data_IF_211271343418
#
_entry.id   IF_211271343418
#
_cell.length_a   1.000
_cell.length_b   1.000
_cell.length_c   1.000
_cell.angle_alpha   90.00
_cell.angle_beta   90.00
_cell.angle_gamma   90.00
#
_symmetry.space_group_name_H-M   'P 1'
#
loop_
_entity.id
_entity.type
_entity.pdbx_description
1 polymer ?
#
# COMPACT_ATOMS: atom_id res chain seq x y z
N UNK A 1 3.84 1.78 -6.93
CA UNK A 1 3.02 3.34 -7.37
C UNK A 1 3.98 4.45 -7.20
N UNK A 2 3.97 5.26 -8.66
CA UNK A 2 4.67 6.32 -8.85
C UNK A 2 3.51 7.66 -8.22
N UNK A 3 4.96 8.31 -7.56
CA UNK A 3 4.19 9.67 -6.82
C UNK A 3 4.93 10.88 -7.23
N UNK A 4 3.79 11.82 -7.35
CA UNK A 4 4.60 13.04 -7.65
C UNK A 4 5.91 13.75 -6.80
N UNK A 5 6.98 13.74 -6.84
CA UNK A 5 8.27 14.04 -5.99
C UNK A 5 7.85 14.74 -5.06
N UNK A 6 7.35 15.89 -4.57
CA UNK A 6 6.92 16.82 -4.00
C UNK A 6 6.26 15.88 -2.77
N UNK A 7 5.00 15.18 -3.53
CA UNK A 7 4.36 14.44 -2.53
C UNK A 7 4.21 13.29 -1.72
N UNK A 8 6.19 12.70 -2.39
CA UNK A 8 6.06 11.32 -1.61
C UNK A 8 6.65 11.36 0.35
N UNK A 9 7.03 12.50 0.81
CA UNK A 9 7.03 12.73 1.92
C UNK A 9 5.33 12.89 3.03
N UNK A 10 4.39 13.71 1.98
CA UNK A 10 2.89 13.58 2.59
C UNK A 10 2.43 12.56 2.49
N UNK A 11 3.08 11.42 1.38
CA UNK A 11 2.62 10.03 1.81
C UNK A 11 3.31 9.38 2.64
N UNK A 12 4.14 9.38 3.26
CA UNK A 12 4.87 8.67 4.01
C UNK A 12 4.13 9.03 5.11
N UNK A 13 4.26 10.45 5.85
CA UNK A 13 4.14 11.15 6.98
C UNK A 13 2.70 11.09 7.40
N UNK A 14 1.82 11.26 6.24
CA UNK A 14 0.36 11.97 6.61
C UNK A 14 -1.00 10.40 6.06
N UNK A 15 -0.44 9.78 5.40
CA UNK A 15 -0.80 8.67 4.73
C UNK A 15 -0.49 7.30 5.22
N UNK A 16 0.51 6.60 4.84
CA UNK A 16 1.42 5.71 5.21
C UNK A 16 1.68 5.25 6.69
N UNK A 17 1.84 6.35 7.60
CA UNK A 17 2.28 6.38 9.37
C UNK A 17 0.39 6.57 9.75
N UNK A 18 -0.12 7.31 9.23
CA UNK A 18 -1.54 7.13 9.79
C UNK A 18 -2.57 5.91 9.71
N UNK A 19 -1.90 5.00 8.28
CA UNK A 19 -2.96 3.82 8.17
C UNK A 19 -2.25 2.98 8.85
N UNK A 20 -1.12 2.69 8.76
CA UNK A 20 0.00 1.40 9.15
C UNK A 20 -0.26 0.48 9.90
N UNK A 21 -1.14 0.55 11.26
CA UNK A 21 -1.17 -0.02 12.34
C UNK A 21 -2.30 -0.68 11.78
N UNK A 22 -3.63 0.16 11.66
CA UNK A 22 -4.88 -0.34 11.26
C UNK A 22 -4.90 -1.23 10.01
N UNK A 23 -3.87 -1.45 9.25
CA UNK A 23 -4.26 -2.07 7.67
C UNK A 23 -3.19 -3.73 8.76
N UNK A 24 -2.06 -2.90 9.48
CA UNK A 24 -1.85 -4.24 10.20
C UNK A 24 -2.25 -5.19 11.20
N UNK A 25 -3.16 -4.15 11.67
CA UNK A 25 -4.13 -5.16 12.06
C UNK A 25 -5.35 -5.62 11.39
N UNK A 26 -5.46 -5.92 10.15
CA UNK A 26 -6.98 -6.22 9.62
C UNK A 26 -6.22 -7.70 9.63
N UNK A 27 -7.95 -8.32 10.04
CA UNK A 27 -7.89 -9.88 9.85
C UNK A 27 -7.43 -10.14 8.83
N UNK A 28 -6.72 -11.29 9.03
CA UNK A 28 -5.36 -11.98 8.01
C UNK A 28 -3.94 -11.70 7.27
N UNK A 29 -4.34 -10.20 8.05
CA UNK A 29 -2.93 -10.07 7.31
C UNK A 29 -1.90 -10.35 8.09
N UNK A 30 -1.23 -10.84 7.92
CA UNK A 30 0.29 -11.16 8.59
C UNK A 30 1.65 -9.92 9.07
N UNK A 31 1.88 -9.44 7.59
CA UNK A 31 2.76 -8.38 7.35
C UNK A 31 2.47 -7.59 6.18
N UNK A 32 2.66 -6.15 6.50
CA UNK A 32 2.98 -5.16 5.19
C UNK A 32 3.97 -4.20 5.83
N UNK A 33 4.64 -4.64 4.66
CA UNK A 33 5.83 -2.98 4.55
C UNK A 33 5.56 -2.08 3.54
N UNK A 34 7.03 -0.80 3.58
CA UNK A 34 6.59 0.18 2.50
C UNK A 34 8.05 0.01 1.88
N UNK A 35 8.36 -0.05 0.91
CA UNK A 35 9.52 -0.34 -0.15
C UNK A 35 9.73 0.82 -1.08
N UNK A 36 11.02 1.60 -0.80
CA UNK A 36 11.42 2.71 -2.38
C UNK A 36 12.38 1.85 -3.02
N UNK A 37 11.95 2.60 -4.37
CA UNK A 37 12.87 1.69 -5.21
C UNK A 37 13.91 2.54 -5.11
N UNK A 38 15.30 2.08 -5.49
CA UNK A 38 16.81 2.26 -4.68
C UNK A 38 17.14 3.49 -5.55
N UNK A 39 16.90 3.47 -7.03
CA UNK A 39 17.11 4.59 -8.06
C UNK A 39 16.31 5.73 -8.28
N UNK A 40 15.07 5.35 -8.29
CA UNK A 40 13.92 5.98 -8.40
C UNK A 40 12.95 6.73 -7.19
N UNK A 41 13.36 7.38 -6.18
CA UNK A 41 12.89 8.04 -4.78
C UNK A 41 11.20 7.81 -4.72
N UNK A 42 10.83 8.47 -6.06
CA UNK A 42 9.16 8.14 -5.96
C UNK A 42 8.48 7.54 -6.25
N UNK A 43 9.27 6.22 -6.20
CA UNK A 43 8.68 4.91 -7.06
C UNK A 43 8.40 4.23 -5.94
N UNK A 44 7.18 3.74 -4.93
CA UNK A 44 7.28 2.87 -3.68
C UNK A 44 6.50 1.67 -3.99
N UNK A 45 6.29 1.01 -2.72
CA UNK A 45 5.93 -0.70 -3.11
C UNK A 45 5.44 -0.57 -1.92
N UNK A 46 4.33 -1.64 -1.84
CA UNK A 46 3.64 -1.91 -0.62
C UNK A 46 4.26 -3.39 -0.90
N UNK A 47 4.48 -4.35 -0.20
CA UNK A 47 4.40 -5.82 0.25
C UNK A 47 3.50 -6.64 1.42
N UNK A 48 2.41 -6.87 1.20
CA UNK A 48 1.86 -7.31 2.38
C UNK A 48 1.90 -8.97 1.91
N UNK A 49 1.33 -9.53 3.14
CA UNK A 49 1.03 -10.89 3.23
C UNK A 49 -0.37 -11.04 3.83
N UNK A 50 -1.18 -12.25 3.57
CA UNK A 50 -2.18 -12.25 4.18
C UNK A 50 -2.51 -13.74 4.24
N UNK A 51 -3.14 -14.17 4.88
CA UNK A 51 -3.47 -15.61 5.25
C UNK A 51 -4.12 -16.51 4.30
N UNK A 52 -4.61 -15.42 3.09
CA UNK A 52 -5.65 -16.13 2.05
C UNK A 52 -5.94 -15.32 0.97
N UNK A 53 -6.68 -15.37 -0.54
CA UNK A 53 -7.02 -14.54 -0.76
C UNK A 53 -8.92 -13.65 -0.17
N UNK A 54 -9.09 -14.53 0.60
CA UNK A 54 -10.41 -13.89 1.33
C UNK A 54 -10.32 -13.04 2.43
N UNK A 55 -9.05 -12.85 2.70
CA UNK A 55 -8.47 -11.75 3.54
C UNK A 55 -7.96 -10.98 2.70
N UNK A 56 -7.18 -10.45 2.07
CA UNK A 56 -7.27 -9.99 0.91
C UNK A 56 -8.05 -9.00 0.66
N UNK A 57 -9.42 -9.98 -0.25
CA UNK A 57 -10.20 -9.24 -0.72
C UNK A 57 -11.44 -8.56 0.07
N UNK A 58 -11.18 -8.85 1.07
CA UNK A 58 -12.05 -8.19 2.38
C UNK A 58 -11.43 -6.90 2.69
N UNK A 59 -9.94 -7.03 2.79
CA UNK A 59 -9.45 -5.45 3.06
C UNK A 59 -9.94 -4.50 2.26
N UNK A 60 -9.61 -5.49 0.71
CA UNK A 60 -9.76 -4.40 -0.47
C UNK A 60 -11.07 -3.53 -0.40
N UNK A 61 -12.53 -4.32 0.66
CA UNK A 61 -13.87 -4.32 0.11
C UNK A 61 -14.18 -3.35 1.72
N UNK A 62 -13.36 -2.65 2.33
CA UNK A 62 -13.31 -2.13 3.67
C UNK A 62 -12.98 -1.11 3.19
N UNK A 63 -14.01 0.04 4.14
CA UNK A 63 -13.79 1.30 4.44
C UNK A 63 -12.06 1.92 4.55
N UNK A 64 -11.33 1.61 5.50
CA UNK A 64 -10.15 1.29 5.85
C UNK A 64 -9.03 1.44 4.03
N UNK A 65 -9.31 1.02 3.85
CA UNK A 65 -9.25 0.60 2.44
C UNK A 65 -9.21 1.91 1.12
N UNK A 66 -10.54 1.73 1.32
CA UNK A 66 -11.19 3.02 0.53
C UNK A 66 -11.08 4.50 0.51
N UNK A 67 -10.67 4.64 2.11
CA UNK A 67 -9.88 5.89 2.35
C UNK A 67 -8.30 6.19 2.43
N UNK A 68 -7.95 5.10 2.87
CA UNK A 68 -6.44 5.16 2.23
C UNK A 68 -5.87 5.47 0.88
N UNK A 69 -6.56 4.41 0.13
CA UNK A 69 -6.56 4.50 -1.14
C UNK A 69 -6.69 5.69 -1.97
N UNK A 70 -8.11 6.16 -1.73
CA UNK A 70 -8.52 7.68 -2.35
C UNK A 70 -7.49 8.82 -1.90
N UNK A 71 -6.98 8.92 -0.57
CA UNK A 71 -5.81 9.61 -0.22
C UNK A 71 -4.25 9.75 -1.09
N UNK A 72 -4.48 8.23 -0.95
CA UNK A 72 -2.97 7.99 -2.11
C UNK A 72 -3.18 7.98 -3.39
N UNK A 73 -4.14 7.64 -4.03
CA UNK A 73 -4.09 7.97 -5.39
C UNK A 73 -3.88 9.32 -6.17
N UNK A 74 -4.76 10.44 -4.85
CA UNK A 74 -4.61 11.77 -5.48
C UNK A 74 -3.20 12.11 -5.61
N UNK A 75 -2.02 11.38 -4.99
CA UNK A 75 -0.68 12.20 -5.11
C UNK A 75 -0.12 11.24 -5.98
N UNK A 76 -0.58 10.89 -6.93
CA UNK A 76 0.44 9.68 -7.93
C UNK A 76 0.60 10.78 -8.93
N UNK A 77 1.91 10.16 -9.80
CA UNK A 77 1.96 10.67 -11.14
C UNK A 77 1.73 10.14 -11.97
N UNK A 78 1.50 8.68 -11.66
CA UNK A 78 1.13 7.52 -12.73
C UNK A 78 0.05 6.93 -12.26
N UNK A 79 -0.67 6.12 -12.99
CA UNK A 79 -1.49 5.11 -12.53
C UNK A 79 -0.61 3.69 -11.80
N UNK A 80 -1.31 3.40 -10.96
CA UNK A 80 -0.83 2.21 -9.81
C UNK A 80 -1.05 1.21 -10.75
N UNK A 81 0.10 0.21 -10.48
CA UNK A 81 -0.27 -0.86 -10.87
C UNK A 81 -0.32 -2.08 -9.65
N UNK A 82 -0.95 -3.16 -9.76
CA UNK A 82 -1.11 -4.22 -8.56
C UNK A 82 -0.80 -5.52 -8.66
N UNK A 83 -0.37 -6.44 -8.55
CA UNK A 83 -0.45 -7.86 -8.25
C UNK A 83 -0.47 -8.98 -7.05
N UNK A 84 -0.77 -9.64 -7.69
CA UNK A 84 -1.17 -11.09 -6.32
C UNK A 84 -0.30 -11.89 -7.18
N UNK A 85 0.85 -12.56 -6.05
CA UNK A 85 1.77 -13.15 -6.08
C UNK A 85 2.15 -14.56 -5.18
N UNK A 86 2.87 -15.45 -5.96
CA UNK A 86 3.16 -16.35 -4.94
C UNK A 86 4.49 -16.55 -4.73
N UNK A 87 4.67 -17.26 -3.51
CA UNK A 87 5.80 -18.32 -3.63
C UNK A 87 6.29 -19.39 -4.17
N UNK A 88 7.26 -19.68 -4.81
CA UNK A 88 7.43 -20.65 -5.53
C UNK A 88 9.13 -20.97 -4.88
N UNK A 89 9.43 -20.77 -4.42
CA UNK A 89 10.98 -21.53 -4.29
C UNK A 89 11.25 -21.91 -2.94
#
# INVERSE_FOLDING_TARGET
>A
MTFREEAVETFITEVFEQSKARIRASDGCQHMELLRHKSRPNVLFTLSIWDNEAALEAYRASALFADTWAKTKALFAEKAEAWTVEVID
#
